data_IF_711794407480
#
_entry.id   IF_711794407480
#
_cell.length_a   1.000
_cell.length_b   1.000
_cell.length_c   1.000
_cell.angle_alpha   90.00
_cell.angle_beta   90.00
_cell.angle_gamma   90.00
#
_symmetry.space_group_name_H-M   'P 1'
#
loop_
_entity.id
_entity.type
_entity.pdbx_description
1 polymer ?
#
# COMPACT_ATOMS: atom_id res chain seq x y z
N UNK A 1 26.72 -44.74 -27.06
CA UNK A 1 25.17 -44.16 -26.28
C UNK A 1 25.90 -42.68 -26.10
N UNK A 2 25.52 -41.46 -26.51
CA UNK A 2 25.36 -40.43 -26.00
C UNK A 2 24.02 -39.59 -24.96
N UNK A 3 23.99 -39.51 -23.64
CA UNK A 3 23.08 -38.93 -23.30
C UNK A 3 22.92 -37.70 -23.94
N UNK A 4 21.92 -37.42 -24.61
CA UNK A 4 21.38 -35.89 -24.46
C UNK A 4 20.60 -35.53 -23.72
N UNK A 5 21.87 -34.28 -22.50
CA UNK A 5 21.33 -33.87 -21.60
C UNK A 5 19.94 -32.71 -22.89
N UNK A 6 18.83 -33.33 -22.31
CA UNK A 6 17.00 -32.20 -22.50
C UNK A 6 17.52 -31.16 -21.73
N UNK A 7 18.31 -29.76 -22.08
CA UNK A 7 18.33 -28.65 -21.68
C UNK A 7 16.94 -28.40 -21.74
N UNK A 8 15.93 -28.84 -20.85
CA UNK A 8 14.62 -27.72 -20.64
C UNK A 8 14.66 -26.75 -20.68
N UNK A 9 14.25 -26.01 -22.18
CA UNK A 9 14.05 -24.80 -22.33
C UNK A 9 12.95 -23.88 -21.43
N UNK A 10 13.47 -22.94 -20.16
CA UNK A 10 13.02 -22.20 -19.48
C UNK A 10 11.68 -21.26 -20.56
N UNK A 11 10.21 -20.95 -20.62
CA UNK A 11 9.66 -20.68 -21.18
C UNK A 11 9.22 -19.31 -20.59
N UNK A 12 10.07 -18.15 -20.76
CA UNK A 12 9.78 -16.97 -20.49
C UNK A 12 8.43 -16.37 -21.13
N UNK A 13 8.06 -15.83 -20.33
CA UNK A 13 7.97 -15.29 -18.86
C UNK A 13 7.19 -16.33 -18.13
N UNK A 14 7.73 -16.41 -16.44
CA UNK A 14 6.92 -17.24 -15.48
C UNK A 14 5.71 -16.06 -15.28
N UNK A 15 4.31 -17.00 -15.80
CA UNK A 15 3.14 -16.44 -15.06
C UNK A 15 2.97 -16.36 -13.65
N UNK A 16 2.78 -15.45 -12.76
CA UNK A 16 2.41 -15.61 -11.90
C UNK A 16 0.76 -15.30 -11.18
N UNK A 17 0.47 -15.71 -10.66
CA UNK A 17 -1.12 -15.55 -10.61
C UNK A 17 -1.83 -14.77 -9.18
N UNK A 18 -1.74 -13.50 -9.10
CA UNK A 18 -1.69 -12.46 -8.22
C UNK A 18 -2.99 -12.63 -7.46
N UNK A 19 -3.25 -12.79 -6.40
CA UNK A 19 -4.78 -13.08 -5.82
C UNK A 19 -4.82 -11.85 -5.16
N UNK A 20 -5.61 -10.35 -5.32
CA UNK A 20 -6.05 -9.90 -4.22
C UNK A 20 -6.90 -9.22 -4.08
N UNK A 21 -8.42 -9.93 -4.55
CA UNK A 21 -9.41 -9.88 -4.20
C UNK A 21 -9.81 -8.71 -4.66
N UNK A 22 -10.51 -7.55 -4.05
CA UNK A 22 -11.53 -6.49 -4.59
C UNK A 22 -10.73 -5.48 -4.59
N UNK A 23 -10.44 -4.60 -6.33
CA UNK A 23 -9.59 -3.46 -6.66
C UNK A 23 -9.71 -2.77 -5.96
N UNK A 24 -9.81 -1.77 -5.05
CA UNK A 24 -10.27 -0.30 -4.53
C UNK A 24 -9.47 0.84 -4.73
N UNK A 25 -8.47 0.63 -5.61
CA UNK A 25 -7.50 1.80 -5.67
C UNK A 25 -6.78 2.26 -4.44
N UNK A 26 -6.37 1.44 -3.44
CA UNK A 26 -5.64 1.92 -2.02
C UNK A 26 -5.57 0.92 -1.41
N UNK A 27 -4.25 0.67 -0.99
CA UNK A 27 -3.70 -0.84 -0.39
C UNK A 27 -2.82 -1.62 -0.88
N UNK A 28 -3.95 -2.62 -1.53
CA UNK A 28 -2.38 -3.78 -1.34
C UNK A 28 -2.51 -4.06 -2.82
N UNK A 29 -3.88 -3.28 -3.53
CA UNK A 29 -3.81 -3.17 -5.25
C UNK A 29 -2.59 -2.67 -5.80
N UNK A 30 -2.38 -1.19 -5.28
CA UNK A 30 -1.77 -0.25 -4.99
C UNK A 30 -0.50 -0.41 -4.84
N UNK A 31 -0.10 -1.62 -4.17
CA UNK A 31 1.27 -2.05 -4.09
C UNK A 31 1.65 -3.36 -5.12
N UNK A 32 0.81 -4.21 -5.33
CA UNK A 32 0.84 -5.27 -6.34
C UNK A 32 1.14 -4.14 -7.82
N UNK A 33 0.40 -3.52 -8.59
CA UNK A 33 1.10 -2.64 -9.42
C UNK A 33 2.17 -2.04 -9.46
N UNK A 34 2.34 -1.57 -8.55
CA UNK A 34 3.57 -0.63 -8.06
C UNK A 34 4.70 -1.90 -8.55
N UNK A 35 4.44 -2.93 -7.80
CA UNK A 35 5.70 -4.13 -8.52
C UNK A 35 5.62 -4.26 -10.09
N UNK A 36 4.28 -4.41 -10.37
CA UNK A 36 3.90 -5.00 -11.89
C UNK A 36 4.37 -3.77 -12.73
N UNK A 37 4.28 -2.33 -12.23
CA UNK A 37 5.39 -1.08 -13.47
C UNK A 37 6.77 -1.45 -13.84
N UNK A 38 6.92 -2.40 -12.44
CA UNK A 38 8.69 -1.90 -12.16
C UNK A 38 9.31 -3.34 -12.68
N UNK A 39 8.56 -4.21 -11.87
CA UNK A 39 8.78 -6.03 -12.56
C UNK A 39 9.56 -5.74 -13.81
N UNK A 40 10.74 -7.11 -14.67
CA UNK A 40 10.94 -7.59 -15.57
C UNK A 40 9.89 -8.45 -16.02
N UNK A 41 9.00 -7.96 -16.61
CA UNK A 41 7.67 -8.57 -17.30
C UNK A 41 8.48 -9.52 -18.86
N UNK A 42 9.43 -9.26 -19.70
CA UNK A 42 9.67 -10.56 -20.29
C UNK A 42 10.77 -11.67 -19.29
N UNK A 43 11.30 -11.49 -18.11
CA UNK A 43 11.19 -12.59 -17.21
C UNK A 43 9.97 -13.27 -16.14
N UNK A 44 8.85 -12.38 -15.51
CA UNK A 44 8.09 -12.57 -14.93
C UNK A 44 6.63 -11.66 -15.68
N UNK A 45 5.57 -12.23 -15.44
CA UNK A 45 4.17 -11.49 -15.89
C UNK A 45 3.21 -11.69 -14.47
N UNK A 46 2.37 -10.59 -14.85
CA UNK A 46 1.15 -11.67 -13.52
C UNK A 46 0.20 -11.13 -14.08
N UNK A 47 -0.75 -12.57 -13.46
CA UNK A 47 -2.39 -12.46 -14.16
C UNK A 47 -2.46 -12.62 -12.42
N UNK A 48 -4.15 -11.30 -12.77
CA UNK A 48 -4.63 -10.62 -12.15
C UNK A 48 -6.20 -11.09 -11.31
N UNK A 49 -6.21 -11.65 -10.57
CA UNK A 49 -7.65 -12.58 -9.88
C UNK A 49 -8.23 -11.66 -9.00
N UNK A 50 -9.58 -11.04 -9.44
CA UNK A 50 -10.35 -9.68 -9.27
C UNK A 50 -11.73 -10.52 -8.35
N UNK A 51 -12.01 -10.16 -7.56
CA UNK A 51 -13.18 -10.22 -7.43
C UNK A 51 -14.58 -8.87 -7.61
N UNK A 52 -15.52 -9.45 -7.83
CA UNK A 52 -16.38 -8.55 -8.85
C UNK A 52 -16.18 -8.36 -10.34
N UNK A 53 -16.99 -8.40 -10.86
CA UNK A 53 -17.36 -8.57 -12.72
C UNK A 53 -17.21 -6.86 -13.28
N UNK A 54 -17.51 -5.89 -12.52
CA UNK A 54 -16.79 -4.60 -12.98
C UNK A 54 -15.57 -3.99 -13.50
N UNK A 55 -15.54 -3.30 -14.44
CA UNK A 55 -14.06 -2.57 -14.57
C UNK A 55 -13.84 -1.97 -13.78
N UNK A 56 -12.13 -2.44 -13.27
CA UNK A 56 -11.52 -1.51 -12.16
C UNK A 56 -10.69 -0.43 -13.07
N UNK A 57 -10.65 0.79 -12.30
CA UNK A 57 -9.50 1.61 -12.43
C UNK A 57 -8.07 1.45 -13.23
N UNK A 58 -7.72 0.36 -12.68
CA UNK A 58 -6.36 -0.77 -13.19
C UNK A 58 -6.71 -1.88 -14.21
N UNK A 59 -7.67 -2.12 -14.68
CA UNK A 59 -7.96 -2.79 -15.50
C UNK A 59 -7.33 -2.89 -17.15
N UNK A 60 -7.27 -1.53 -17.59
CA UNK A 60 -6.66 -1.11 -18.38
C UNK A 60 -5.14 -0.64 -18.51
N UNK A 61 -4.44 -0.68 -17.60
CA UNK A 61 -3.27 -0.89 -17.24
C UNK A 61 -2.36 -2.21 -17.39
N UNK A 62 -3.29 -2.87 -16.99
CA UNK A 62 -3.17 -4.59 -16.49
C UNK A 62 -2.81 -4.72 -17.73
N UNK A 63 -3.86 -4.96 -18.70
CA UNK A 63 -3.69 -5.59 -19.88
C UNK A 63 -2.64 -4.50 -20.98
N UNK A 64 -2.22 -3.20 -20.67
CA UNK A 64 -1.44 -2.66 -21.70
C UNK A 64 0.01 -3.23 -20.48
N UNK A 65 -0.04 -3.83 -19.86
CA UNK A 65 1.40 -4.21 -19.57
C UNK A 65 1.78 -5.81 -19.83
N UNK A 66 0.45 -6.41 -20.22
CA UNK A 66 0.50 -8.02 -20.80
C UNK A 66 0.00 -8.83 -19.81
N UNK A 67 -0.62 -8.06 -18.98
CA UNK A 67 -1.28 -9.13 -17.65
C UNK A 67 -2.60 -9.40 -17.97
N UNK A 68 -3.22 -10.27 -17.27
CA UNK A 68 -4.26 -10.99 -17.62
C UNK A 68 -5.15 -10.39 -16.50
N UNK A 69 -6.51 -10.20 -16.34
CA UNK A 69 -7.63 -10.27 -15.71
C UNK A 69 -8.50 -11.60 -15.20
N UNK A 70 -8.35 -12.02 -14.28
CA UNK A 70 -9.39 -12.87 -14.03
C UNK A 70 -10.77 -12.55 -12.77
N UNK A 71 -11.30 -12.42 -13.21
CA UNK A 71 -12.72 -11.73 -12.81
C UNK A 71 -13.70 -12.97 -11.91
N UNK A 72 -13.63 -12.67 -10.85
CA UNK A 72 -14.32 -13.89 -10.12
C UNK A 72 -15.09 -13.76 -8.89
N UNK A 73 -16.33 -14.25 -8.76
CA UNK A 73 -17.35 -14.00 -8.23
C UNK A 73 -16.71 -13.25 -6.29
N UNK A 74 -17.33 -12.25 -5.75
CA UNK A 74 -16.69 -12.03 -4.50
C UNK A 74 -17.31 -13.09 -3.43
N UNK A 75 -16.63 -13.11 -2.84
CA UNK A 75 -15.50 -14.31 -1.86
C UNK A 75 -17.16 -13.75 -0.51
N UNK A 76 -17.47 -12.60 -0.65
CA UNK A 76 -18.65 -12.03 0.76
C UNK A 76 -19.92 -12.63 -0.37
N UNK A 77 -20.31 -12.50 -1.73
CA UNK A 77 -21.34 -13.39 -2.09
C UNK A 77 -21.59 -15.01 -1.94
N UNK A 78 -20.57 -15.51 -2.46
CA UNK A 78 -20.15 -16.77 -2.68
C UNK A 78 -18.93 -17.05 -2.32
N UNK A 79 -18.19 -17.81 -1.35
CA UNK A 79 -16.87 -18.39 -1.10
C UNK A 79 -16.62 -19.39 -1.68
N UNK A 80 -17.71 -20.66 -1.54
CA UNK A 80 -17.56 -21.63 -2.19
C UNK A 80 -17.75 -21.50 -3.95
N UNK A 81 -18.56 -20.79 -4.87
CA UNK A 81 -18.39 -20.27 -6.34
C UNK A 81 -16.93 -19.61 -5.99
N UNK A 82 -16.74 -18.81 -5.58
CA UNK A 82 -15.08 -18.02 -5.50
C UNK A 82 -13.65 -18.83 -5.77
N UNK A 83 -14.04 -19.80 -4.69
CA UNK A 83 -12.99 -20.97 -4.94
C UNK A 83 -13.02 -21.94 -6.23
N UNK A 84 -14.53 -22.51 -6.40
CA UNK A 84 -14.40 -23.21 -7.52
C UNK A 84 -13.76 -22.59 -8.68
N UNK A 85 -14.08 -21.03 -9.26
CA UNK A 85 -13.90 -20.44 -10.67
C UNK A 85 -11.85 -20.22 -9.86
N UNK A 86 -11.19 -20.15 -9.19
CA UNK A 86 -10.17 -20.15 -8.89
C UNK A 86 -9.20 -21.39 -9.19
N UNK A 87 -10.10 -22.49 -8.66
CA UNK A 87 -9.04 -23.98 -8.81
C UNK A 87 -9.41 -24.00 -10.60
N UNK A 88 -10.76 -23.71 -11.04
CA UNK A 88 -11.21 -23.95 -12.95
C UNK A 88 -9.56 -22.75 -13.25
N UNK A 89 -9.49 -21.86 -13.07
CA UNK A 89 -8.25 -21.14 -13.61
C UNK A 89 -7.28 -21.45 -13.37
N UNK A 90 -6.51 -21.60 -11.92
CA UNK A 90 -5.43 -22.27 -11.90
C UNK A 90 -5.21 -23.47 -12.61
N UNK A 91 -5.86 -24.71 -12.81
CA UNK A 91 -5.71 -25.60 -13.45
C UNK A 91 -5.47 -25.14 -15.15
N UNK A 92 -6.55 -24.22 -15.36
CA UNK A 92 -6.43 -23.73 -17.21
C UNK A 92 -5.30 -23.06 -17.62
N UNK A 93 -4.84 -22.15 -16.63
CA UNK A 93 -3.29 -21.13 -16.79
C UNK A 93 -2.19 -22.30 -16.34
N UNK A 94 -2.38 -23.33 -15.90
CA UNK A 94 -1.30 -24.31 -15.64
C UNK A 94 -0.31 -23.37 -14.62
N UNK A 95 -1.08 -22.48 -13.80
CA UNK A 95 -0.03 -21.31 -12.77
C UNK A 95 0.89 -22.83 -12.14
N UNK A 96 2.45 -22.86 -12.32
CA UNK A 96 3.18 -22.92 -10.89
C UNK A 96 2.94 -22.29 -10.09
N UNK A 97 2.79 -20.83 -9.65
CA UNK A 97 2.69 -20.03 -8.63
C UNK A 97 1.53 -19.09 -8.31
N UNK A 98 1.03 -19.53 -7.69
CA UNK A 98 -0.25 -18.98 -6.58
C UNK A 98 0.47 -17.48 -5.56
N UNK A 99 0.26 -16.34 -5.86
CA UNK A 99 0.66 -15.27 -4.12
C UNK A 99 -0.57 -14.90 -4.33
N UNK A 100 -1.35 -15.03 -2.95
CA UNK A 100 -2.46 -14.36 -2.56
C UNK A 100 -1.83 -13.13 -1.47
N UNK A 101 -2.58 -12.32 -1.41
CA UNK A 101 -2.74 -11.25 -0.71
C UNK A 101 -3.60 -10.54 0.02
N UNK A 102 -4.42 -11.78 0.53
CA UNK A 102 -5.62 -11.37 1.23
C UNK A 102 -5.32 -11.90 2.41
N UNK A 103 -4.69 -12.00 2.87
CA UNK A 103 -4.06 -11.76 4.47
C UNK A 103 -4.31 -13.18 5.07
N UNK A 104 -5.58 -13.42 6.24
CA UNK A 104 -5.76 -14.63 6.63
C UNK A 104 -7.05 -15.13 6.01
N UNK A 105 -7.49 -14.82 5.03
CA UNK A 105 -8.43 -15.20 3.42
C UNK A 105 -7.77 -15.63 2.87
N UNK A 106 -6.43 -15.27 2.66
CA UNK A 106 -5.80 -16.56 1.85
C UNK A 106 -5.43 -17.76 2.05
N UNK A 107 -6.32 -18.13 3.16
CA UNK A 107 -6.27 -19.73 3.05
C UNK A 107 -7.15 -20.28 2.32
N UNK A 108 -8.19 -19.95 1.83
CA UNK A 108 -9.30 -20.47 0.37
C UNK A 108 -8.74 -20.05 -0.69
N UNK A 109 -7.97 -19.40 -1.39
CA UNK A 109 -7.50 -19.31 -3.01
C UNK A 109 -6.10 -20.33 -2.63
N UNK A 110 -5.82 -20.36 -1.71
CA UNK A 110 -4.71 -21.31 -1.94
C UNK A 110 -4.55 -22.56 -1.46
N UNK A 111 -6.14 -23.04 -0.55
CA UNK A 111 -6.60 -24.53 -0.69
C UNK A 111 -7.03 -24.67 -2.09
N UNK A 112 -7.89 -23.53 -2.93
CA UNK A 112 -8.18 -24.04 -4.42
C UNK A 112 -6.95 -24.31 -5.16
N UNK A 113 -5.68 -23.18 -5.07
CA UNK A 113 -4.25 -23.59 -5.61
C UNK A 113 -3.82 -24.86 -5.39
N UNK A 114 -4.19 -25.48 -4.16
CA UNK A 114 -3.69 -26.74 -3.49
C UNK A 114 -4.16 -28.00 -4.44
N UNK A 115 -5.75 -27.66 -4.53
CA UNK A 115 -6.42 -28.66 -5.31
C UNK A 115 -6.36 -28.71 -6.68
N UNK A 116 -5.85 -27.70 -7.55
CA UNK A 116 -5.52 -27.57 -8.49
C UNK A 116 -4.08 -27.81 -8.90
N UNK A 117 -3.40 -28.30 -7.70
CA UNK A 117 -1.85 -29.23 -7.82
C UNK A 117 -0.76 -28.01 -8.26
N UNK A 118 -1.14 -26.45 -7.70
CA UNK A 118 -0.47 -25.76 -7.83
C UNK A 118 0.83 -25.72 -7.19
N UNK A 119 2.55 -26.12 -7.43
CA UNK A 119 3.24 -26.10 -6.34
C UNK A 119 3.94 -25.28 -5.58
N UNK A 120 3.48 -24.27 -5.88
CA UNK A 120 4.34 -22.86 -4.86
C UNK A 120 2.81 -21.92 -5.08
N UNK A 121 3.00 -22.01 -3.40
CA UNK A 121 1.03 -21.10 -3.15
C UNK A 121 1.97 -20.25 -1.78
N UNK A 122 2.24 -18.81 -2.30
CA UNK A 122 2.78 -17.79 -1.53
C UNK A 122 1.21 -17.40 -0.45
N UNK A 123 0.98 -17.40 0.23
CA UNK A 123 0.44 -16.27 1.39
C UNK A 123 1.19 -14.86 1.78
N UNK A 124 0.54 -13.81 2.11
CA UNK A 124 1.00 -12.72 2.04
C UNK A 124 0.53 -11.77 2.93
N UNK A 125 0.97 -11.36 3.82
CA UNK A 125 0.29 -10.46 5.19
C UNK A 125 0.91 -8.80 4.66
N UNK A 126 -0.24 -7.90 4.67
CA UNK A 126 -0.07 -6.76 4.60
C UNK A 126 -0.51 -5.61 5.32
N UNK A 127 -1.48 -6.58 6.73
CA UNK A 127 -1.63 -6.01 7.72
C UNK A 127 -2.31 -6.50 8.69
N UNK A 128 -2.52 -6.39 9.99
CA UNK A 128 -3.11 -6.62 11.25
C UNK A 128 -4.65 -6.74 11.37
N UNK A 129 -4.76 -6.58 12.75
CA UNK A 129 -6.57 -6.42 13.64
C UNK A 129 -6.25 -5.02 13.26
N UNK A 130 -7.67 -4.33 13.08
CA UNK A 130 -8.22 -3.00 13.21
C UNK A 130 -9.03 -2.67 14.49
N UNK A 131 -8.41 -1.72 14.96
CA UNK A 131 -9.83 -1.25 15.81
C UNK A 131 -10.97 -0.65 15.52
N UNK A 132 -11.87 -1.12 16.63
CA UNK A 132 -13.61 -0.59 15.70
C UNK A 132 -14.07 -1.71 14.75
N UNK A 133 -13.53 -2.98 14.26
CA UNK A 133 -13.95 -4.02 13.27
C UNK A 133 -13.46 -4.96 13.90
N UNK A 134 -14.48 -5.28 15.11
CA UNK A 134 -14.82 -6.27 16.22
C UNK A 134 -15.18 -7.65 15.81
N UNK A 135 -15.81 -7.30 14.54
CA UNK A 135 -16.64 -8.73 13.97
C UNK A 135 -15.58 -9.48 12.25
N UNK A 136 -14.90 -8.91 12.06
CA UNK A 136 -13.48 -8.81 10.82
C UNK A 136 -12.70 -8.96 11.63
N UNK A 137 -12.66 -8.57 12.81
CA UNK A 137 -11.41 -8.79 13.81
C UNK A 137 -11.15 -10.54 13.93
N UNK A 138 -12.90 -10.60 14.55
CA UNK A 138 -13.06 -11.94 15.02
C UNK A 138 -12.87 -13.37 14.05
N UNK A 139 -13.27 -12.73 12.97
CA UNK A 139 -12.97 -13.79 11.45
C UNK A 139 -11.86 -13.95 10.87
N UNK A 140 -11.29 -12.83 11.29
CA UNK A 140 -9.47 -12.94 10.90
C UNK A 140 -8.70 -14.43 12.28
N UNK A 141 -9.04 -13.67 13.41
CA UNK A 141 -8.29 -14.83 14.53
C UNK A 141 -8.47 -16.01 14.34
N UNK A 142 -9.92 -16.59 14.24
CA UNK A 142 -10.81 -17.50 13.31
C UNK A 142 -9.81 -18.22 12.37
N UNK A 143 -9.71 -17.26 11.62
CA UNK A 143 -8.62 -17.95 9.98
C UNK A 143 -7.35 -17.76 10.74
N UNK A 144 -6.72 -16.96 11.16
CA UNK A 144 -5.38 -16.65 11.19
C UNK A 144 -4.94 -18.74 11.56
N UNK A 145 -5.06 -19.45 12.32
CA UNK A 145 -4.46 -20.93 11.86
C UNK A 145 -3.99 -21.47 11.17
N UNK A 146 -5.27 -21.33 10.17
CA UNK A 146 -5.08 -21.75 8.58
C UNK A 146 -4.31 -20.80 7.48
N UNK A 147 -3.38 -19.76 8.04
CA UNK A 147 -2.74 -18.90 7.36
C UNK A 147 -1.89 -19.57 6.89
N UNK A 148 -1.13 -20.93 6.97
CA UNK A 148 0.09 -21.72 6.72
C UNK A 148 -0.38 -23.00 6.61
N UNK A 149 -1.66 -23.10 6.78
CA UNK A 149 -1.65 -24.44 6.32
C UNK A 149 -1.88 -24.89 4.61
N UNK A 150 -2.15 -24.23 4.18
CA UNK A 150 -1.94 -24.48 2.87
C UNK A 150 -1.10 -23.74 1.86
N UNK A 151 -0.25 -22.83 2.58
CA UNK A 151 0.63 -22.02 2.13
C UNK A 151 1.95 -23.16 1.91
N UNK A 152 2.77 -22.55 0.44
CA UNK A 152 4.36 -23.41 0.64
C UNK A 152 5.56 -22.44 1.30
N UNK A 153 4.92 -21.05 0.89
CA UNK A 153 6.12 -19.70 1.46
C UNK A 153 4.68 -18.83 1.92
N UNK A 154 6.18 -18.14 2.37
CA UNK A 154 5.42 -16.80 3.75
C UNK A 154 5.78 -15.33 2.97
N UNK A 155 5.27 -14.20 2.73
CA UNK A 155 5.62 -13.39 2.61
C UNK A 155 4.97 -12.23 3.77
N UNK A 156 5.69 -11.16 3.63
CA UNK A 156 4.81 -9.90 4.59
C UNK A 156 5.49 -8.54 3.99
N UNK A 157 4.53 -7.53 4.42
CA UNK A 157 5.17 -6.04 4.13
C UNK A 157 6.02 -5.48 5.45
N UNK A 158 6.15 -6.15 6.59
CA UNK A 158 6.84 -5.70 7.90
C UNK A 158 6.86 -6.52 8.76
N UNK A 159 7.72 -6.84 9.47
CA UNK A 159 7.70 -7.59 10.59
C UNK A 159 6.59 -8.08 11.40
N UNK A 160 5.82 -6.99 11.59
CA UNK A 160 5.09 -6.51 12.84
C UNK A 160 4.13 -7.91 12.00
N UNK A 161 3.82 -7.65 10.86
CA UNK A 161 2.55 -8.18 10.11
C UNK A 161 2.79 -9.70 9.90
N UNK A 162 3.97 -10.25 9.65
CA UNK A 162 4.60 -11.43 9.49
C UNK A 162 4.53 -12.17 11.18
N UNK A 163 4.84 -11.43 12.05
CA UNK A 163 4.42 -11.92 13.47
C UNK A 163 3.05 -11.66 13.80
N UNK A 164 2.41 -11.53 13.31
CA UNK A 164 0.88 -11.16 13.64
C UNK A 164 0.32 -12.33 12.59
N UNK A 165 0.67 -12.62 11.72
CA UNK A 165 0.01 -13.26 10.80
C UNK A 165 0.67 -14.98 10.63
N UNK A 166 1.87 -14.76 11.01
CA UNK A 166 2.93 -16.52 10.44
C UNK A 166 3.69 -16.76 12.38
N UNK A 167 3.60 -16.09 12.63
CA UNK A 167 3.87 -16.07 14.40
C UNK A 167 5.74 -15.83 14.64
N UNK A 168 5.81 -15.92 15.41
CA UNK A 168 7.25 -15.18 15.72
C UNK A 168 8.20 -16.57 15.65
N UNK A 169 7.64 -17.88 16.22
CA UNK A 169 8.61 -18.82 15.71
C UNK A 169 9.05 -19.07 14.23
N UNK A 170 8.02 -18.78 12.80
CA UNK A 170 8.40 -18.75 11.59
C UNK A 170 9.52 -17.88 11.01
N UNK A 171 9.39 -16.15 11.62
CA UNK A 171 10.31 -15.40 11.40
C UNK A 171 11.57 -15.89 11.78
N UNK A 172 11.46 -16.27 13.17
CA UNK A 172 13.15 -16.53 14.02
C UNK A 172 13.76 -17.58 12.75
N UNK A 173 12.81 -18.61 12.05
CA UNK A 173 13.41 -19.81 11.42
C UNK A 173 14.01 -18.95 9.81
N UNK A 174 13.50 -17.83 9.82
CA UNK A 174 14.05 -17.06 8.39
C UNK A 174 12.94 -17.43 7.32
N UNK A 175 11.43 -17.74 7.42
CA UNK A 175 10.66 -18.67 6.44
C UNK A 175 10.18 -17.49 6.02
N UNK A 176 10.17 -16.37 6.43
CA UNK A 176 9.00 -14.97 5.69
C UNK A 176 10.17 -14.17 4.93
N UNK A 177 9.74 -13.95 3.84
CA UNK A 177 10.26 -13.36 3.30
C UNK A 177 9.64 -11.96 3.13
N UNK A 178 10.53 -10.48 3.50
CA UNK A 178 9.70 -9.28 3.43
C UNK A 178 9.62 -8.43 2.15
N UNK A 179 8.59 -8.29 1.57
CA UNK A 179 8.42 -7.35 0.50
C UNK A 179 7.38 -6.08 0.99
N UNK A 180 8.16 -5.15 1.02
CA UNK A 180 8.02 -3.91 1.26
C UNK A 180 7.32 -3.19 0.41
N UNK A 181 6.45 -2.38 1.34
CA UNK A 181 5.45 -1.09 0.02
C UNK A 181 6.18 0.11 -0.44
N UNK A 182 6.98 -0.71 -1.22
CA UNK A 182 8.24 0.05 -2.28
C UNK A 182 7.57 0.97 -2.85
N UNK A 183 8.65 2.48 -3.07
CA UNK A 183 7.78 3.31 -3.70
C UNK A 183 9.14 3.94 -4.87
N UNK A 184 8.55 4.35 -5.80
CA UNK A 184 9.20 4.70 -7.30
C UNK A 184 9.93 6.03 -6.77
N UNK A 185 11.52 5.81 -6.23
CA UNK A 185 12.13 6.98 -6.06
C UNK A 185 12.65 7.57 -7.18
N UNK A 186 12.24 7.70 -8.39
CA UNK A 186 12.42 8.62 -9.56
C UNK A 186 11.39 9.67 -9.37
N UNK A 187 10.00 8.81 -9.76
CA UNK A 187 8.91 9.46 -9.94
C UNK A 187 8.20 10.75 -8.11
N UNK A 188 8.59 10.28 -7.02
CA UNK A 188 8.52 10.51 -5.94
C UNK A 188 10.19 11.56 -5.80
N UNK A 189 10.28 12.49 -6.54
CA UNK A 189 11.30 13.42 -6.16
C UNK A 189 11.31 14.50 -6.03
N UNK A 190 12.16 15.12 -5.37
CA UNK A 190 12.12 16.75 -5.53
C UNK A 190 11.54 17.72 -6.56
N UNK A 191 10.98 18.44 -6.90
CA UNK A 191 10.61 18.86 -8.03
C UNK A 191 9.76 20.43 -7.96
N UNK A 192 10.73 21.47 -7.98
CA UNK A 192 10.23 22.77 -7.54
C UNK A 192 9.19 23.34 -8.66
N UNK A 193 9.16 22.45 -10.28
CA UNK A 193 8.69 22.78 -10.64
C UNK A 193 6.77 22.16 -10.79
N UNK A 194 6.75 21.06 -9.91
CA UNK A 194 5.80 20.84 -10.02
C UNK A 194 5.18 21.19 -8.55
N UNK A 195 6.14 22.30 -7.39
CA UNK A 195 5.59 22.80 -6.31
C UNK A 195 4.77 24.23 -7.02
N UNK A 196 5.59 24.80 -7.87
CA UNK A 196 5.10 26.26 -8.84
C UNK A 196 3.91 25.52 -9.17
N UNK A 197 3.65 24.64 -9.85
CA UNK A 197 2.56 24.62 -10.81
C UNK A 197 1.45 24.04 -9.60
N UNK A 198 1.64 23.40 -8.86
CA UNK A 198 -0.05 23.14 -8.00
C UNK A 198 -0.37 23.99 -7.08
N UNK A 199 1.06 24.91 -6.25
CA UNK A 199 0.57 26.37 -5.67
C UNK A 199 -0.01 27.31 -6.47
N UNK A 200 0.43 27.32 -7.72
CA UNK A 200 -0.04 28.26 -8.70
C UNK A 200 -1.92 28.04 -9.31
N UNK A 201 -1.75 26.45 -9.21
CA UNK A 201 -3.57 25.89 -9.29
C UNK A 201 -4.51 26.30 -8.66
N UNK A 202 -4.02 26.12 -7.32
CA UNK A 202 -5.21 26.56 -6.16
C UNK A 202 -4.78 27.94 -5.23
N UNK A 203 -3.89 29.08 -6.04
CA UNK A 203 -3.08 29.98 -5.65
C UNK A 203 -2.99 30.45 -4.19
N UNK A 204 -2.20 29.58 -4.01
CA UNK A 204 -1.48 29.34 -2.68
C UNK A 204 0.16 29.51 -2.85
N UNK A 205 0.69 30.30 -4.05
CA UNK A 205 2.06 30.38 -4.07
C UNK A 205 2.70 30.80 -2.65
N UNK A 206 2.84 31.89 -1.95
CA UNK A 206 3.37 32.13 -0.75
C UNK A 206 2.57 31.65 0.69
N UNK A 207 1.40 30.34 0.14
CA UNK A 207 0.96 30.08 1.97
C UNK A 207 1.86 28.92 2.15
N UNK A 208 1.86 28.92 3.81
CA UNK A 208 2.06 27.46 4.92
C UNK A 208 0.98 26.28 4.59
N UNK A 209 1.30 25.37 3.43
CA UNK A 209 0.47 24.34 3.24
C UNK A 209 0.46 22.83 4.01
N UNK A 210 -0.54 22.85 4.78
CA UNK A 210 -0.92 21.32 5.40
C UNK A 210 -1.67 20.70 4.37
N UNK A 211 -0.44 19.55 4.30
CA UNK A 211 -1.01 18.36 3.34
C UNK A 211 -1.50 16.71 4.11
N UNK A 212 -3.09 16.80 3.53
CA UNK A 212 -2.79 15.18 3.83
C UNK A 212 -3.45 14.19 2.70
N UNK A 213 -2.97 13.23 2.71
CA UNK A 213 -3.67 12.16 1.37
C UNK A 213 -4.16 10.74 2.32
N UNK A 214 -5.32 10.80 1.81
CA UNK A 214 -6.23 9.50 2.45
C UNK A 214 -7.24 9.15 2.68
N UNK A 215 -8.35 8.09 2.52
CA UNK A 215 -9.35 7.80 2.19
C UNK A 215 -10.13 8.63 3.72
N UNK A 216 -11.48 9.18 3.62
CA UNK A 216 -12.25 9.86 4.48
C UNK A 216 -12.83 8.98 4.92
N UNK A 217 -12.07 8.16 6.32
CA UNK A 217 -12.33 6.83 7.25
C UNK A 217 -11.96 7.22 9.04
N UNK A 218 -13.00 6.69 9.70
CA UNK A 218 -11.99 6.29 10.73
C UNK A 218 -11.08 6.66 11.35
N UNK A 219 -10.33 5.63 10.50
CA UNK A 219 -8.63 5.39 10.79
C UNK A 219 -7.77 6.67 10.66
N UNK A 220 -8.28 7.37 9.42
CA UNK A 220 -7.53 8.69 9.42
C UNK A 220 -7.93 9.93 9.84
N UNK A 221 -8.62 10.04 10.79
CA UNK A 221 -9.14 10.81 11.75
C UNK A 221 -9.03 12.12 11.47
N UNK A 222 -9.66 12.39 10.37
CA UNK A 222 -10.00 14.32 9.50
C UNK A 222 -10.53 14.56 10.15
N UNK A 223 -11.28 14.39 11.19
CA UNK A 223 -11.87 14.99 12.37
C UNK A 223 -10.66 16.12 13.25
N UNK A 224 -9.84 15.01 14.12
CA UNK A 224 -8.61 15.56 14.87
C UNK A 224 -8.14 16.85 13.35
N UNK A 225 -7.53 16.47 12.71
CA UNK A 225 -7.03 17.17 11.58
C UNK A 225 -7.69 18.40 11.21
N UNK A 226 -8.75 18.28 10.95
CA UNK A 226 -9.51 19.59 10.45
C UNK A 226 -9.35 20.25 12.15
N UNK A 227 -9.81 19.70 12.91
CA UNK A 227 -9.70 20.83 14.44
C UNK A 227 -8.58 21.50 14.26
N UNK A 228 -7.50 20.83 14.44
CA UNK A 228 -6.28 21.34 14.91
C UNK A 228 -5.82 22.21 13.69
N UNK A 229 -6.45 21.81 12.22
CA UNK A 229 -5.68 23.00 11.38
C UNK A 229 -6.94 24.62 11.43
N UNK A 230 -8.02 24.38 12.02
CA UNK A 230 -9.00 25.44 12.32
C UNK A 230 -8.53 26.54 13.08
N UNK A 231 -6.90 25.90 14.31
CA UNK A 231 -6.50 26.59 15.46
C UNK A 231 -5.32 27.22 14.58
N UNK A 232 -4.38 26.62 13.74
CA UNK A 232 -3.93 26.79 13.43
C UNK A 232 -4.02 28.19 12.10
N UNK A 233 -4.90 28.06 11.50
CA UNK A 233 -5.78 28.92 10.48
C UNK A 233 -5.94 30.18 11.38
N UNK A 234 -6.32 30.29 12.96
CA UNK A 234 -6.71 31.10 13.48
C UNK A 234 -5.35 31.77 14.20
N UNK A 235 -4.09 30.77 14.11
CA UNK A 235 -2.81 31.71 14.89
C UNK A 235 -1.98 32.23 13.65
N UNK A 236 -1.93 31.56 11.93
CA UNK A 236 -1.87 31.99 10.69
C UNK A 236 -2.83 31.91 9.75
N UNK A 237 -3.35 33.03 9.79
CA UNK A 237 -4.07 32.87 8.44
C UNK A 237 -3.48 32.94 7.44
N UNK A 238 -2.41 32.44 7.00
CA UNK A 238 -1.66 32.72 5.72
C UNK A 238 -1.38 31.21 5.37
N UNK A 239 -1.82 30.73 6.20
CA UNK A 239 -2.21 29.03 6.15
C UNK A 239 -3.03 27.96 4.53
N UNK A 240 -2.64 27.16 4.28
CA UNK A 240 -3.68 26.40 3.83
C UNK A 240 -4.11 25.09 4.26
N UNK A 241 -4.89 24.02 4.23
CA UNK A 241 -4.79 22.63 4.34
C UNK A 241 -5.57 22.28 2.29
N UNK A 242 -4.82 20.98 2.16
CA UNK A 242 -5.21 19.94 0.71
C UNK A 242 -5.74 19.12 1.35
N UNK A 243 -6.85 18.65 0.93
CA UNK A 243 -7.24 16.94 1.21
C UNK A 243 -7.15 16.13 0.21
N UNK A 244 -6.65 15.16 0.44
CA UNK A 244 -6.56 14.24 -1.20
C UNK A 244 -7.52 13.26 -1.01
N UNK A 245 -8.03 12.82 -1.24
CA UNK A 245 -9.18 11.48 -1.13
C UNK A 245 -10.42 11.43 -1.28
N UNK A 246 -11.24 10.51 -0.79
CA UNK A 246 -12.72 10.16 -0.91
C UNK A 246 -13.05 8.97 0.29
N UNK A 247 -14.00 9.39 0.58
CA UNK A 247 -14.62 8.05 1.99
C UNK A 247 -16.08 8.37 2.21
N UNK A 248 -16.47 7.68 3.01
CA UNK A 248 -17.65 7.56 4.13
C UNK A 248 -17.76 9.03 4.60
N UNK A 249 -16.83 9.11 5.12
CA UNK A 249 -17.10 10.65 6.28
C UNK A 249 -16.43 11.84 5.49
N UNK A 250 -16.74 12.10 3.87
CA UNK A 250 -16.37 13.35 3.41
C UNK A 250 -17.18 14.26 3.85
N UNK A 251 -18.43 13.81 3.92
CA UNK A 251 -20.06 14.60 4.12
C UNK A 251 -19.85 15.27 5.58
N UNK A 252 -19.31 14.29 6.22
CA UNK A 252 -19.65 15.24 7.79
C UNK A 252 -18.35 15.53 8.38
N UNK A 253 -16.70 15.22 7.42
CA UNK A 253 -15.72 16.79 7.16
C UNK A 253 -15.39 17.76 6.14
N UNK A 254 -16.55 17.68 5.55
CA UNK A 254 -17.12 18.77 4.60
C UNK A 254 -18.07 19.93 6.07
N UNK A 255 -19.01 19.24 6.56
CA UNK A 255 -20.07 20.24 7.32
C UNK A 255 -19.26 20.65 8.76
N UNK A 256 -18.61 19.88 9.29
CA UNK A 256 -17.29 20.37 9.90
C UNK A 256 -16.36 21.56 9.76
N UNK A 257 -15.87 21.58 8.45
CA UNK A 257 -15.63 22.53 7.61
C UNK A 257 -16.02 23.75 7.73
N UNK A 258 -17.32 23.83 7.64
CA UNK A 258 -18.14 25.09 7.71
C UNK A 258 -18.68 25.02 9.21
N UNK A 259 -18.78 24.64 9.93
CA UNK A 259 -19.31 24.47 10.79
C UNK A 259 -18.19 25.53 11.45
N UNK A 260 -16.55 25.37 11.06
CA UNK A 260 -15.31 25.98 11.84
C UNK A 260 -15.48 27.06 11.07
N UNK A 261 -15.58 27.48 10.34
CA UNK A 261 -15.93 29.64 8.89
C UNK A 261 -13.88 29.28 8.37
N UNK A 262 -13.94 27.74 7.87
CA UNK A 262 -12.60 27.59 7.49
C UNK A 262 -12.73 27.40 5.60
N UNK A 263 -13.58 27.14 5.21
CA UNK A 263 -14.10 26.70 3.86
C UNK A 263 -13.18 27.53 2.86
N UNK A 264 -12.86 28.93 2.59
CA UNK A 264 -11.65 29.58 2.00
C UNK A 264 -10.62 28.89 1.61
N UNK A 265 -10.22 28.29 3.01
CA UNK A 265 -8.30 28.04 2.97
C UNK A 265 -8.37 26.31 3.13
N UNK A 266 -9.49 25.41 2.99
CA UNK A 266 -9.71 23.78 2.74
C UNK A 266 -10.21 23.33 1.49
N UNK A 267 -9.02 22.76 0.92
CA UNK A 267 -9.20 22.34 -0.36
C UNK A 267 -9.63 20.84 -0.42
N UNK A 268 -10.74 20.50 -1.10
CA UNK A 268 -11.00 18.73 -0.96
C UNK A 268 -10.71 18.96 -2.84
N UNK A 269 -9.61 18.18 -2.81
CA UNK A 269 -9.27 17.56 -4.14
C UNK A 269 -9.86 16.16 -4.81
N UNK A 270 -10.21 15.54 -4.10
CA UNK A 270 -11.08 14.44 -4.55
C UNK A 270 -9.66 13.36 -4.76
N UNK A 271 -10.23 12.18 -5.56
CA UNK A 271 -9.18 11.26 -6.03
C UNK A 271 -7.97 12.03 -6.96
N UNK A 272 -6.67 11.89 -6.74
CA UNK A 272 -6.08 12.37 -8.06
C UNK A 272 -5.03 11.45 -7.67
N UNK A 273 -3.84 11.60 -9.70
CA UNK A 273 -3.31 10.77 -9.61
C UNK A 273 -1.46 11.12 -9.72
N UNK A 274 -1.23 13.19 -9.88
CA UNK A 274 -0.42 13.38 -9.70
C UNK A 274 -0.05 13.65 -8.27
N UNK A 275 0.07 12.67 -7.57
CA UNK A 275 0.22 13.02 -5.86
C UNK A 275 1.81 13.07 -5.60
N UNK A 276 2.69 12.87 -6.65
CA UNK A 276 4.29 13.42 -6.22
C UNK A 276 3.90 15.05 -6.47
N UNK A 277 3.42 15.40 -7.60
CA UNK A 277 3.15 16.88 -7.25
C UNK A 277 2.72 17.26 -6.46
N UNK A 278 1.34 17.44 -5.33
CA UNK A 278 1.06 17.85 -4.57
C UNK A 278 1.91 17.46 -3.01
N UNK A 279 2.51 16.45 -3.10
CA UNK A 279 3.77 16.27 -1.94
C UNK A 279 4.63 17.08 -2.27
N UNK A 280 5.06 17.70 -3.53
CA UNK A 280 6.12 18.41 -3.26
C UNK A 280 5.78 19.98 -3.76
N UNK A 281 4.29 20.33 -3.04
CA UNK A 281 3.53 21.51 -3.39
C UNK A 281 3.38 21.69 -1.79
N UNK A 282 3.23 20.64 -0.85
CA UNK A 282 3.14 20.47 0.83
C UNK A 282 4.64 20.98 1.26
N UNK A 283 4.09 22.34 2.40
CA UNK A 283 5.65 22.26 4.01
C UNK A 283 5.41 21.39 4.52
N UNK A 284 4.21 20.75 5.19
CA UNK A 284 4.10 19.32 5.71
C UNK A 284 2.97 18.53 5.61
N UNK A 285 3.52 17.05 5.63
CA UNK A 285 2.66 16.20 5.48
C UNK A 285 1.96 15.69 6.87
N UNK A 286 0.49 15.80 6.83
CA UNK A 286 0.32 15.59 8.09
C UNK A 286 -0.41 14.31 8.54
N UNK A 287 -0.23 13.71 9.53
CA UNK A 287 -1.09 11.90 9.28
C UNK A 287 -1.44 11.93 10.98
N UNK A 288 -2.62 11.94 11.45
CA UNK A 288 -3.12 11.93 12.72
C UNK A 288 -3.64 10.19 12.88
N UNK A 289 -3.51 9.98 12.10
CA UNK A 289 -4.28 8.23 11.86
C UNK A 289 -4.39 7.76 13.21
N UNK A 290 -5.49 7.36 13.60
CA UNK A 290 -5.77 6.37 15.01
C UNK A 290 -5.05 5.17 14.82
N UNK A 291 -4.76 4.66 13.64
CA UNK A 291 -3.89 3.61 13.70
C UNK A 291 -3.52 3.35 12.00
N UNK A 292 -1.95 3.20 11.78
CA UNK A 292 -1.69 2.57 10.88
C UNK A 292 -1.23 1.25 10.46
N UNK A 293 -0.85 0.26 9.62
CA UNK A 293 0.11 -0.32 9.31
C UNK A 293 1.26 0.13 8.91
N UNK A 294 1.77 0.01 7.29
CA UNK A 294 2.96 0.63 6.92
C UNK A 294 2.41 1.54 5.70
N UNK A 295 1.87 2.99 6.29
CA UNK A 295 1.35 3.96 4.89
C UNK A 295 2.34 4.37 4.01
N UNK A 296 2.34 4.04 2.71
CA UNK A 296 3.09 3.79 1.44
C UNK A 296 3.29 5.46 1.25
N UNK A 297 1.70 6.42 1.65
CA UNK A 297 2.09 7.92 1.53
C UNK A 297 3.21 8.32 2.00
N UNK A 298 3.15 7.76 3.97
CA UNK A 298 4.39 8.14 4.21
C UNK A 298 6.01 8.52 3.73
N UNK A 299 6.19 6.82 3.35
CA UNK A 299 7.47 6.98 2.21
C UNK A 299 7.45 7.78 1.33
N UNK A 300 6.31 8.14 0.70
CA UNK A 300 6.36 8.66 -0.85
C UNK A 300 6.64 10.27 -0.35
N UNK A 301 6.39 10.96 1.15
CA UNK A 301 6.45 12.12 1.21
C UNK A 301 7.85 12.22 1.77
N UNK A 302 7.98 10.95 2.68
CA UNK A 302 9.90 11.58 2.75
C UNK A 302 11.08 11.13 1.55
N UNK A 303 10.30 10.71 0.49
CA UNK A 303 10.73 10.81 -0.76
C UNK A 303 11.12 11.87 -1.80
N UNK A 304 10.28 12.52 -1.70
CA UNK A 304 10.05 13.72 -1.85
C UNK A 304 10.65 14.92 -1.09
N UNK A 305 11.30 14.26 -0.19
CA UNK A 305 11.64 15.49 1.48
C UNK A 305 11.02 16.35 1.87
N UNK A 306 9.90 15.85 2.00
CA UNK A 306 8.52 16.50 2.99
C UNK A 306 8.62 16.13 3.95
N UNK A 307 9.03 17.11 5.44
CA UNK A 307 8.52 16.57 6.68
C UNK A 307 7.73 16.42 6.93
N UNK A 308 6.82 15.07 7.70
CA UNK A 308 6.22 14.34 7.97
C UNK A 308 5.49 14.55 10.00
N UNK A 309 4.57 15.39 10.58
CA UNK A 309 3.97 15.08 11.32
C UNK A 309 3.10 13.98 11.43
N UNK A 310 3.38 13.00 12.49
CA UNK A 310 2.52 11.62 12.60
C UNK A 310 2.10 11.14 13.72
N UNK A 311 1.05 10.68 13.98
CA UNK A 311 0.71 10.11 14.99
C UNK A 311 1.29 9.20 15.88
N UNK A 312 1.50 9.07 17.43
CA UNK A 312 2.45 8.17 17.49
C UNK A 312 1.72 6.05 16.84
N UNK A 313 0.75 6.35 17.30
CA UNK A 313 0.05 5.00 16.63
C UNK A 313 0.19 4.53 15.10
N UNK A 314 1.21 5.15 14.49
CA UNK A 314 1.63 4.88 13.49
C UNK A 314 2.97 4.11 13.83
N UNK A 315 2.94 2.86 12.59
CA UNK A 315 4.66 2.10 12.97
C UNK A 315 5.60 2.68 13.14
N UNK A 316 6.42 2.95 13.87
CA UNK A 316 7.80 3.33 13.81
C UNK A 316 8.38 3.10 12.71
N UNK A 317 8.03 1.71 12.06
CA UNK A 317 8.68 1.26 10.76
C UNK A 317 8.66 2.88 9.61
N UNK A 318 7.52 3.25 9.55
CA UNK A 318 7.72 4.26 8.95
C UNK A 318 8.57 5.24 8.90
N UNK A 319 9.25 5.39 9.68
CA UNK A 319 9.94 6.69 9.95
C UNK A 319 11.46 5.89 8.99
N UNK A 320 12.02 6.14 7.87
CA UNK A 320 13.12 5.47 7.80
C UNK A 320 13.93 6.83 6.77
N UNK A 321 13.43 8.13 7.58
CA UNK A 321 14.20 9.59 7.46
C UNK A 321 14.51 10.31 8.40
N UNK A 322 14.77 11.18 8.84
CA UNK A 322 14.49 12.00 9.98
C UNK A 322 13.78 13.13 9.82
N UNK A 323 12.78 12.78 8.69
CA UNK A 323 11.43 14.04 8.69
C UNK A 323 10.28 13.27 8.84
N UNK A 324 10.18 12.40 9.51
CA UNK A 324 9.10 12.00 10.13
C UNK A 324 9.55 11.95 11.81
N UNK A 325 8.20 12.90 12.17
CA UNK A 325 8.28 13.38 13.84
C UNK A 325 6.90 12.35 14.19
N UNK A 326 6.96 11.87 15.08
CA UNK A 326 5.71 11.00 15.78
C UNK A 326 5.14 11.87 16.94
N UNK A 327 3.54 12.31 17.01
CA UNK A 327 3.19 13.43 18.20
C UNK A 327 2.16 12.25 18.92
N UNK A 328 1.86 12.06 20.34
CA UNK A 328 1.21 11.74 20.83
C UNK A 328 -0.36 11.62 20.20
N UNK A 329 -1.10 10.57 19.87
CA UNK A 329 -2.70 10.86 18.95
C UNK A 329 -3.61 11.62 20.33
N UNK A 330 -3.39 11.42 21.61
CA UNK A 330 -4.33 12.36 22.65
C UNK A 330 -3.74 13.27 23.07
N UNK A 331 -2.66 14.27 23.04
CA UNK A 331 -2.47 15.17 22.75
C UNK A 331 -3.47 16.24 22.35
N UNK A 332 -3.33 17.50 23.44
CA UNK A 332 -4.80 18.38 22.86
C UNK A 332 -4.36 19.26 21.56
N UNK A 333 -5.21 19.80 21.26
CA UNK A 333 -5.84 20.77 19.78
C UNK A 333 -4.37 21.78 19.75
N UNK A 334 -4.55 22.42 21.06
CA UNK A 334 -3.50 23.51 21.24
C UNK A 334 -2.06 22.94 21.09
N UNK A 335 -2.03 21.47 21.64
CA UNK A 335 -0.84 20.96 21.50
C UNK A 335 0.17 20.59 19.88
N UNK A 336 -1.16 20.21 19.36
CA UNK A 336 -1.15 19.85 18.04
C UNK A 336 -0.59 21.42 16.92
N UNK A 337 -1.10 22.23 17.44
CA UNK A 337 -1.13 23.55 16.77
C UNK A 337 0.01 23.79 16.78
N UNK A 338 0.58 24.33 17.80
CA UNK A 338 2.10 24.70 18.38
C UNK A 338 2.72 23.51 17.11
N UNK A 339 2.55 22.49 17.40
CA UNK A 339 3.84 21.62 16.52
C UNK A 339 3.37 21.69 14.98
N UNK A 340 2.79 21.58 14.94
CA UNK A 340 2.16 21.68 13.00
C UNK A 340 2.51 23.44 13.08
N UNK A 341 2.67 24.56 13.54
CA UNK A 341 3.34 25.68 13.29
C UNK A 341 4.51 25.78 13.19
N UNK A 342 5.21 24.51 14.38
CA UNK A 342 6.50 24.78 13.55
C UNK A 342 7.56 24.40 12.63
N UNK A 343 6.79 24.03 11.54
CA UNK A 343 7.02 23.26 10.26
C UNK A 343 6.34 24.82 9.57
N UNK A 344 6.59 25.86 9.67
CA UNK A 344 5.95 26.67 8.70
C UNK A 344 7.45 27.08 7.95
N UNK A 345 8.48 27.17 8.84
CA UNK A 345 9.93 27.36 7.98
C UNK A 345 10.98 25.89 8.09
N UNK A 346 10.02 25.24 7.67
CA UNK A 346 10.49 24.10 7.43
C UNK A 346 11.17 23.58 6.15
N UNK A 347 12.55 23.51 6.16
CA UNK A 347 13.23 23.09 4.56
C UNK A 347 12.86 21.76 4.00
N UNK A 348 12.65 21.52 2.79
CA UNK A 348 12.58 20.46 2.68
C UNK A 348 14.61 19.89 2.04
N UNK A 349 14.48 18.54 2.92
CA UNK A 349 15.44 18.02 2.93
C UNK A 349 15.53 16.56 2.12
N UNK A 350 15.74 16.41 1.15
CA UNK A 350 15.85 14.99 0.23
C UNK A 350 16.74 14.16 1.00
N UNK A 351 16.63 13.20 1.29
CA UNK A 351 17.27 11.78 1.50
C UNK A 351 17.01 10.53 0.89
N UNK A 352 17.35 10.70 -0.21
CA UNK A 352 17.26 9.36 -1.40
C UNK A 352 17.95 8.24 -1.00
N UNK A 353 19.04 8.51 -0.81
CA UNK A 353 20.14 7.04 0.00
C UNK A 353 19.37 6.34 0.74
N UNK A 354 19.13 7.31 2.12
CA UNK A 354 18.09 6.19 2.85
C UNK A 354 16.52 5.45 2.59
N UNK A 355 15.88 6.31 1.43
CA UNK A 355 14.91 5.32 1.31
C UNK A 355 14.97 4.48 0.13
N UNK A 356 16.73 4.71 -0.66
CA UNK A 356 16.70 3.02 -1.23
C UNK A 356 17.43 2.37 -0.28
N UNK A 357 18.73 2.65 0.94
CA UNK A 357 19.09 1.73 1.71
C UNK A 357 18.29 0.97 2.25
N UNK A 358 16.77 1.86 2.82
CA UNK A 358 15.98 1.21 3.96
C UNK A 358 15.52 -0.01 3.26
N UNK A 359 15.30 -0.55 1.71
CA UNK A 359 14.94 -0.82 0.72
C UNK A 359 13.62 -0.87 0.39
N UNK A 360 13.17 0.62 0.30
CA UNK A 360 11.61 1.00 -0.11
C UNK A 360 11.97 1.35 -1.78
N UNK A 361 12.92 1.50 -2.09
CA UNK A 361 13.03 1.82 -3.52
C UNK A 361 12.76 0.78 -4.61
N UNK A 362 11.51 0.40 -5.28
CA UNK A 362 10.77 0.33 -6.25
C UNK A 362 11.26 -0.46 -7.11
N UNK A 363 12.96 0.10 -7.63
CA UNK A 363 13.38 -0.52 -9.13
C UNK A 363 14.04 -1.80 -8.47
N UNK A 364 14.90 -1.42 -7.08
CA UNK A 364 15.79 -2.52 -6.58
C UNK A 364 14.72 -3.84 -6.10
N UNK A 365 13.51 -3.34 -5.30
CA UNK A 365 12.71 -4.50 -4.77
C UNK A 365 11.73 -4.85 -5.56
N UNK A 366 11.54 -4.62 -7.15
CA UNK A 366 11.06 -5.54 -8.03
C UNK A 366 11.74 -6.48 -8.65
N UNK A 367 12.80 -5.97 -8.89
CA UNK A 367 14.47 -7.05 -9.34
C UNK A 367 14.39 -8.35 -8.14
N UNK A 368 14.51 -7.63 -6.96
CA UNK A 368 14.49 -8.84 -5.65
C UNK A 368 13.72 -10.16 -5.64
N UNK A 369 12.23 -9.20 -6.17
CA UNK A 369 10.85 -9.84 -6.62
C UNK A 369 11.04 -11.04 -7.34
N UNK A 370 11.56 -10.15 -8.56
CA UNK A 370 11.77 -11.35 -9.84
C UNK A 370 12.63 -12.37 -9.65
N UNK A 371 13.95 -11.83 -9.19
CA UNK A 371 14.79 -13.46 -8.75
C UNK A 371 14.15 -13.62 -7.57
N UNK A 372 13.31 -13.38 -6.52
CA UNK A 372 12.70 -14.73 -5.57
C UNK A 372 11.84 -15.22 -6.56
N UNK A 373 10.94 -15.17 -7.02
CA UNK A 373 10.46 -16.08 -8.20
C UNK A 373 10.76 -17.11 -9.23
N UNK A 374 11.96 -16.48 -9.41
CA UNK A 374 12.70 -17.52 -10.47
C UNK A 374 13.34 -18.76 -9.25
N UNK A 375 13.74 -18.12 -8.42
CA UNK A 375 14.57 -19.33 -7.38
C UNK A 375 13.21 -20.53 -7.01
N UNK A 376 12.49 -20.00 -6.87
CA UNK A 376 11.14 -20.73 -6.17
C UNK A 376 10.77 -21.98 -7.45
N UNK A 377 10.84 -20.78 -8.50
CA UNK A 377 10.43 -21.96 -9.85
C UNK A 377 11.45 -22.76 -10.04
N UNK A 378 13.18 -22.47 -10.17
CA UNK A 378 13.94 -23.42 -10.59
C UNK A 378 13.94 -24.61 -9.49
N UNK A 379 13.24 -24.18 -8.54
CA UNK A 379 13.20 -25.16 -7.06
C UNK A 379 12.66 -26.50 -7.36
N UNK A 380 11.73 -26.01 -8.26
CA UNK A 380 11.09 -27.65 -8.62
C UNK A 380 11.71 -28.27 -9.54
N UNK A 381 12.12 -27.90 -10.69
CA UNK A 381 13.22 -28.56 -11.36
C UNK A 381 14.21 -29.19 -10.89
N UNK A 382 14.44 -29.67 -9.97
CA UNK A 382 15.28 -29.95 -8.87
C UNK A 382 15.19 -31.42 -8.04
N UNK A 383 14.00 -31.18 -7.79
CA UNK A 383 13.43 -32.37 -8.25
C UNK A 383 12.58 -33.62 -8.77
#
# INVERSE_FOLDING_TARGET
MKVMQQTTHRTYPIRVAQVIGKAVISGVDSVVMNYYRHIDRSRIQFDFFMDGYNKTLIDEEILDLGGRIIKLEPYEASMRINMRQCRAAFTEGQYTIVHSHLNTLSCFPLYAALQAKVPIRIAHSHSTTSRGEWKRNLMKQALRPFSKTFATHYAACADYTARWLFGSKTIQKGQVRLIKNAVDTTLFSPNEKARERIRKEFGLENRFIVGHIGRFAFQKNHELLVRVFAEVYRQNPNAALILIGTGELETDIRSLVKELDIEKVVFFTGIRRDIPDFLNAFDVFFLPSRYEGMPVVGIEAQAVGLPCLMSDTVTKDTAITPLVEFFPLHASIPEWTQKLLSYEHARKRPYPELVRDSGFDIHHAAEDLCRWYESLFASLQKI
#
